data_IF_423688717692
#
_entry.id   IF_423688717692
#
_cell.length_a   1.000
_cell.length_b   1.000
_cell.length_c   1.000
_cell.angle_alpha   90.00
_cell.angle_beta   90.00
_cell.angle_gamma   90.00
#
_symmetry.space_group_name_H-M   'P 1'
#
loop_
_entity.id
_entity.type
_entity.pdbx_description
1 polymer ?
#
# COMPACT_ATOMS: atom_id res chain seq x y z
N UNK A 1 4.00 -32.02 11.76
CA UNK A 1 3.64 -33.36 12.98
C UNK A 1 4.56 -34.29 12.31
N UNK A 2 5.50 -34.76 11.77
CA UNK A 2 5.86 -36.08 11.47
C UNK A 2 7.74 -36.82 12.33
N UNK A 3 7.35 -37.10 13.37
CA UNK A 3 8.28 -37.96 14.09
C UNK A 3 8.82 -38.83 13.82
N UNK A 4 10.29 -38.43 13.29
CA UNK A 4 11.50 -39.48 13.69
C UNK A 4 11.71 -40.30 14.31
N UNK A 5 11.54 -41.70 14.20
CA UNK A 5 11.55 -42.76 15.35
C UNK A 5 13.23 -42.95 15.09
N UNK A 6 13.89 -42.60 15.83
CA UNK A 6 15.78 -43.12 16.19
C UNK A 6 15.48 -44.39 16.47
N UNK A 7 15.89 -46.07 15.52
CA UNK A 7 16.16 -46.89 16.11
C UNK A 7 17.58 -46.62 16.66
N UNK A 8 17.83 -47.27 17.75
CA UNK A 8 20.01 -47.41 18.04
C UNK A 8 19.65 -48.57 17.71
N UNK A 9 21.03 -49.16 16.97
CA UNK A 9 21.80 -50.05 16.92
C UNK A 9 23.37 -49.10 17.20
N UNK A 10 23.99 -49.50 18.37
CA UNK A 10 25.35 -48.87 18.12
C UNK A 10 26.71 -49.86 17.45
N UNK A 11 27.05 -49.37 16.36
CA UNK A 11 28.50 -49.62 16.19
C UNK A 11 28.45 -48.75 15.02
N UNK A 12 29.84 -48.13 14.80
CA UNK A 12 30.37 -47.33 13.66
C UNK A 12 30.03 -45.72 13.61
N UNK A 13 29.45 -44.88 14.56
CA UNK A 13 29.18 -43.16 14.31
C UNK A 13 29.89 -42.22 14.45
N UNK A 14 31.53 -42.86 14.42
CA UNK A 14 32.66 -42.20 14.09
C UNK A 14 33.33 -41.73 12.79
N UNK A 15 32.91 -42.65 11.90
CA UNK A 15 33.45 -42.71 10.25
C UNK A 15 32.39 -41.65 9.84
N UNK A 16 30.84 -41.68 10.18
CA UNK A 16 30.02 -40.85 9.40
C UNK A 16 29.74 -39.57 9.65
N UNK A 17 30.28 -38.75 10.97
CA UNK A 17 30.32 -37.69 11.18
C UNK A 17 31.83 -36.83 10.67
N UNK A 18 32.59 -37.87 10.54
CA UNK A 18 33.65 -36.97 9.71
C UNK A 18 33.36 -36.73 8.20
N UNK A 19 32.49 -37.53 7.66
CA UNK A 19 32.76 -37.17 6.45
C UNK A 19 30.98 -36.22 5.94
N UNK A 20 30.60 -35.82 7.40
CA UNK A 20 29.10 -34.92 7.17
C UNK A 20 30.21 -33.80 7.60
N UNK A 21 30.94 -33.65 8.06
CA UNK A 21 31.92 -32.48 9.07
C UNK A 21 32.75 -31.91 7.43
N UNK A 22 32.89 -32.71 6.88
CA UNK A 22 33.75 -32.45 5.75
C UNK A 22 32.98 -32.12 4.23
N UNK A 23 31.85 -32.29 4.18
CA UNK A 23 30.24 -31.84 3.93
C UNK A 23 30.09 -30.40 3.95
N UNK A 24 29.62 -30.28 5.38
CA UNK A 24 29.44 -28.98 6.00
C UNK A 24 30.50 -27.71 5.18
N UNK A 25 31.51 -28.38 5.60
CA UNK A 25 32.44 -27.31 5.28
C UNK A 25 33.05 -27.14 4.06
N UNK A 26 32.47 -27.82 3.51
CA UNK A 26 32.88 -27.43 1.74
C UNK A 26 31.33 -27.03 1.44
N UNK A 27 30.56 -27.39 2.00
CA UNK A 27 28.83 -26.22 1.43
C UNK A 27 29.25 -25.13 1.98
N UNK A 28 29.77 -24.78 3.47
CA UNK A 28 29.95 -23.31 3.56
C UNK A 28 31.14 -22.50 3.05
N UNK A 29 32.35 -23.37 2.61
CA UNK A 29 32.90 -22.79 1.78
C UNK A 29 32.32 -22.11 0.90
N UNK A 30 31.59 -23.19 0.01
CA UNK A 30 31.23 -22.79 -1.68
C UNK A 30 30.23 -22.04 -1.18
N UNK A 31 29.26 -21.88 -0.28
CA UNK A 31 28.35 -20.75 -0.05
C UNK A 31 29.14 -19.16 0.43
N UNK A 32 30.28 -19.72 1.06
CA UNK A 32 30.89 -18.04 1.34
C UNK A 32 31.66 -17.31 -0.04
N UNK A 33 31.92 -18.63 -1.11
CA UNK A 33 32.80 -18.15 -2.57
C UNK A 33 31.76 -17.67 -3.07
N UNK A 34 30.78 -18.34 -3.40
CA UNK A 34 29.62 -17.56 -3.90
C UNK A 34 28.86 -16.49 -3.71
N UNK A 35 28.82 -16.15 -2.26
CA UNK A 35 28.13 -14.75 -1.45
C UNK A 35 29.87 -13.99 -2.02
N UNK A 36 30.82 -14.23 -2.07
CA UNK A 36 31.68 -13.01 -2.32
C UNK A 36 32.11 -12.50 -3.74
N UNK A 37 31.61 -13.79 -4.68
CA UNK A 37 31.42 -13.31 -6.05
C UNK A 37 30.22 -12.80 -6.34
N UNK A 38 29.11 -12.96 -5.53
CA UNK A 38 27.79 -12.13 -5.61
C UNK A 38 28.43 -10.56 -5.16
N UNK A 39 28.69 -10.69 -4.40
CA UNK A 39 28.89 -9.50 -3.73
C UNK A 39 30.11 -8.47 -4.44
N UNK A 40 31.11 -9.02 -5.22
CA UNK A 40 32.09 -8.31 -5.86
C UNK A 40 31.83 -8.09 -7.05
N UNK A 41 30.50 -8.73 -7.28
CA UNK A 41 30.32 -8.84 -8.57
C UNK A 41 28.96 -7.28 -8.14
N UNK A 42 28.10 -7.13 -7.14
CA UNK A 42 27.64 -5.87 -7.35
C UNK A 42 28.48 -5.00 -6.47
N UNK A 43 29.28 -4.81 -6.55
CA UNK A 43 30.62 -3.83 -6.21
C UNK A 43 31.33 -3.42 -6.95
N UNK A 44 31.35 -3.93 -8.05
CA UNK A 44 31.88 -3.80 -9.51
C UNK A 44 30.98 -3.03 -10.52
N UNK A 45 29.81 -2.94 -10.09
CA UNK A 45 28.45 -2.02 -10.70
C UNK A 45 28.69 -0.63 -10.53
N UNK A 46 30.08 0.08 -11.21
CA UNK A 46 30.11 1.43 -11.13
C UNK A 46 28.46 1.82 -11.02
N UNK A 47 27.68 2.68 -10.28
CA UNK A 47 26.65 3.29 -10.27
C UNK A 47 26.46 4.32 -11.67
N UNK A 48 25.68 4.12 -12.69
CA UNK A 48 25.32 5.15 -13.96
C UNK A 48 24.99 6.20 -13.15
N UNK A 49 24.11 6.48 -12.08
CA UNK A 49 23.35 7.78 -11.73
C UNK A 49 24.19 8.01 -11.16
N UNK A 50 24.28 9.68 -10.75
CA UNK A 50 24.59 10.16 -9.75
C UNK A 50 23.25 10.99 -8.52
N UNK A 51 22.19 11.04 -9.00
CA UNK A 51 20.87 11.48 -8.78
C UNK A 51 20.13 10.06 -8.35
N UNK A 52 19.52 10.20 -7.65
CA UNK A 52 18.41 9.03 -6.81
C UNK A 52 17.03 10.07 -6.25
N UNK A 53 15.96 9.63 -6.95
CA UNK A 53 14.58 10.17 -6.23
C UNK A 53 14.17 8.87 -5.50
N UNK A 54 13.98 8.65 -4.03
CA UNK A 54 13.29 7.68 -3.35
C UNK A 54 12.00 8.32 -3.10
N UNK A 55 10.64 7.90 -3.47
CA UNK A 55 9.36 7.67 -3.02
C UNK A 55 8.94 6.76 -1.98
N UNK A 56 8.32 6.89 -0.81
CA UNK A 56 7.64 6.29 -0.24
C UNK A 56 5.61 6.10 -0.09
N UNK A 57 5.49 4.76 -0.28
CA UNK A 57 3.54 5.15 -0.20
C UNK A 57 3.45 6.15 0.86
N UNK A 58 2.62 6.88 0.02
CA UNK A 58 1.65 7.97 0.86
C UNK A 58 0.91 7.32 2.02
N UNK A 59 1.29 7.77 3.50
CA UNK A 59 0.20 7.23 4.46
C UNK A 59 -1.33 8.05 4.41
N UNK A 60 -2.29 6.70 4.28
CA UNK A 60 -3.63 7.28 4.41
C UNK A 60 -4.46 8.13 5.74
N UNK A 61 -4.40 9.71 5.46
CA UNK A 61 -5.30 10.18 6.94
C UNK A 61 -5.81 9.73 7.36
N UNK A 62 -6.23 8.71 8.09
CA UNK A 62 -7.29 8.31 8.28
C UNK A 62 -7.54 7.25 9.56
N UNK A 63 -6.08 7.80 10.11
CA UNK A 63 -5.60 7.05 11.49
C UNK A 63 -4.36 7.32 11.62
N UNK A 64 -3.58 6.95 12.46
CA UNK A 64 -1.89 7.14 13.15
C UNK A 64 -1.20 5.72 12.26
N UNK A 65 0.06 6.08 11.95
CA UNK A 65 1.07 5.19 11.46
C UNK A 65 1.19 4.03 12.46
N UNK A 66 1.17 2.80 12.53
CA UNK A 66 1.53 1.79 13.46
C UNK A 66 2.51 1.25 12.94
N UNK A 67 3.46 -0.19 13.33
CA UNK A 67 4.58 -0.80 12.98
C UNK A 67 4.81 -1.34 11.56
N UNK A 68 3.70 -2.42 11.71
CA UNK A 68 3.31 -2.17 10.10
C UNK A 68 3.59 -1.47 9.05
N UNK A 69 3.21 -0.34 9.02
CA UNK A 69 3.67 0.98 7.77
C UNK A 69 5.27 1.43 8.32
N UNK A 70 5.56 1.15 9.38
CA UNK A 70 6.98 1.97 9.61
C UNK A 70 8.16 0.73 9.62
N UNK A 71 7.93 -0.32 9.54
CA UNK A 71 8.52 -1.62 9.19
C UNK A 71 8.66 -2.18 7.67
N UNK A 72 7.82 -2.14 7.43
CA UNK A 72 7.21 -2.48 5.94
C UNK A 72 7.87 -1.83 4.57
N UNK A 73 7.82 0.07 5.10
CA UNK A 73 7.53 0.81 3.77
C UNK A 73 8.84 2.02 4.37
N UNK A 74 8.19 2.67 5.51
CA UNK A 74 8.93 3.86 5.87
C UNK A 74 10.50 3.58 6.51
N UNK A 75 10.73 2.58 7.35
CA UNK A 75 12.01 2.40 7.77
C UNK A 75 12.91 1.73 6.41
N UNK A 76 12.33 1.11 5.75
CA UNK A 76 13.50 0.25 4.86
C UNK A 76 13.58 1.74 4.12
N UNK A 77 12.57 2.38 3.33
CA UNK A 77 13.18 3.51 2.04
C UNK A 77 14.25 4.66 3.08
N UNK A 78 14.02 5.10 4.46
CA UNK A 78 14.70 5.90 5.02
C UNK A 78 16.42 5.26 5.28
N UNK A 79 16.56 3.99 5.59
CA UNK A 79 17.77 2.91 5.67
C UNK A 79 18.16 3.02 4.37
N UNK A 80 17.93 2.82 2.84
CA UNK A 80 18.45 3.15 1.80
C UNK A 80 18.02 4.40 1.66
N UNK A 81 18.16 5.63 1.75
CA UNK A 81 18.57 6.64 1.56
C UNK A 81 19.59 7.61 2.18
N UNK A 82 19.38 6.89 3.32
CA UNK A 82 20.47 7.05 4.34
C UNK A 82 21.83 6.64 3.38
N UNK A 83 21.81 5.14 3.30
CA UNK A 83 23.24 4.31 2.61
C UNK A 83 23.29 5.09 1.27
N UNK A 84 22.35 5.72 0.49
CA UNK A 84 22.67 6.28 -0.90
C UNK A 84 23.70 7.55 -0.52
N UNK A 85 23.33 8.86 0.69
CA UNK A 85 23.94 9.65 0.82
C UNK A 85 24.85 8.95 1.45
N UNK A 86 25.46 8.22 2.41
CA UNK A 86 26.89 7.58 3.12
C UNK A 86 28.00 7.56 2.00
N UNK A 87 27.27 7.16 0.56
CA UNK A 87 28.02 6.70 -0.57
C UNK A 87 28.08 8.05 -1.46
N UNK A 88 27.89 9.52 -0.84
CA UNK A 88 27.86 10.41 -1.11
C UNK A 88 26.90 10.67 -3.05
N UNK A 89 25.81 10.06 -2.83
CA UNK A 89 25.01 10.34 -3.82
C UNK A 89 24.07 11.28 -3.47
N UNK A 90 23.70 11.98 -4.35
CA UNK A 90 22.60 13.13 -4.54
C UNK A 90 21.27 12.43 -4.06
N UNK A 91 20.46 12.69 -2.89
CA UNK A 91 19.39 11.89 -2.97
C UNK A 91 17.78 12.87 -2.28
N UNK A 92 17.11 12.51 -3.25
CA UNK A 92 16.04 13.28 -3.52
C UNK A 92 14.48 12.09 -2.32
N UNK A 93 14.45 12.27 -1.46
CA UNK A 93 13.46 11.57 -0.58
C UNK A 93 12.77 11.89 0.44
N UNK A 94 11.65 11.52 -0.98
CA UNK A 94 9.84 12.41 -0.92
C UNK A 94 9.07 11.38 -0.25
N UNK A 95 7.95 11.98 0.37
CA UNK A 95 6.62 11.73 0.96
C UNK A 95 5.41 12.56 1.00
N UNK A 96 4.58 11.84 1.49
CA UNK A 96 3.39 13.24 1.65
C UNK A 96 2.48 12.34 2.14
N UNK A 97 0.75 12.91 2.81
CA UNK A 97 0.32 12.79 3.55
C UNK A 97 -0.96 11.97 1.80
N UNK A 98 -1.70 10.88 2.26
CA UNK A 98 -2.41 10.87 1.48
C UNK A 98 -4.00 11.53 1.96
N UNK A 99 -4.68 12.45 1.08
CA UNK A 99 -5.57 13.41 2.14
C UNK A 99 -7.23 13.31 1.33
N UNK A 100 -7.30 12.06 0.60
CA UNK A 100 -8.36 12.27 -0.38
C UNK A 100 -9.52 10.64 -0.13
N UNK A 101 -10.84 10.44 -0.18
CA UNK A 101 -11.17 9.13 -0.52
C UNK A 101 -12.33 9.04 0.88
N UNK A 102 -13.16 8.13 0.73
CA UNK A 102 -14.13 7.33 1.05
C UNK A 102 -13.75 7.21 2.99
N UNK A 103 -13.28 6.17 2.99
CA UNK A 103 -12.38 6.38 4.16
C UNK A 103 -12.24 7.70 5.52
N UNK A 104 -12.08 8.54 4.86
CA UNK A 104 -12.03 9.99 5.72
C UNK A 104 -13.28 10.54 6.05
N UNK A 105 -14.02 10.60 5.03
CA UNK A 105 -15.54 11.03 4.84
C UNK A 105 -16.25 10.58 5.73
N UNK A 106 -15.70 9.06 5.61
CA UNK A 106 -16.69 7.76 6.81
C UNK A 106 -16.56 8.44 8.57
N UNK A 107 -14.85 8.29 8.46
CA UNK A 107 -14.41 8.49 9.85
C UNK A 107 -14.83 10.55 10.80
N UNK A 108 -14.88 11.38 9.13
CA UNK A 108 -15.21 12.62 9.63
C UNK A 108 -17.09 12.69 10.20
N UNK A 109 -17.72 11.68 9.35
CA UNK A 109 -18.98 11.21 9.99
C UNK A 109 -19.25 10.95 11.33
N UNK A 110 -18.50 9.59 11.45
CA UNK A 110 -18.06 9.09 12.51
C UNK A 110 -18.40 10.05 13.77
N UNK A 111 -16.74 10.73 13.51
CA UNK A 111 -16.34 11.78 14.68
C UNK A 111 -17.45 13.15 14.66
N UNK A 112 -18.02 13.00 14.07
CA UNK A 112 -18.54 14.81 13.81
C UNK A 112 -18.29 15.81 13.42
N UNK A 113 -17.45 15.48 12.71
CA UNK A 113 -16.13 16.20 12.14
C UNK A 113 -16.12 16.68 10.39
N UNK A 114 -15.20 17.63 10.18
CA UNK A 114 -15.60 17.76 8.66
C UNK A 114 -14.18 16.81 8.36
N UNK A 115 -14.22 16.66 7.09
CA UNK A 115 -13.33 16.01 6.24
C UNK A 115 -11.28 16.78 6.72
N UNK A 116 -11.57 17.74 6.27
CA UNK A 116 -10.66 18.75 6.75
C UNK A 116 -10.16 18.42 7.84
N UNK A 117 -10.90 18.53 9.29
CA UNK A 117 -10.26 18.26 10.51
C UNK A 117 -9.78 17.28 10.96
N UNK A 118 -10.17 16.21 10.25
CA UNK A 118 -9.57 14.55 10.45
C UNK A 118 -8.57 14.93 9.60
N UNK A 119 -7.92 15.45 8.68
CA UNK A 119 -7.07 14.85 8.09
C UNK A 119 -5.43 16.02 8.23
N UNK A 120 -6.28 17.11 9.03
CA UNK A 120 -5.45 17.96 9.66
C UNK A 120 -5.13 17.23 11.02
N UNK A 121 -5.55 16.67 11.56
CA UNK A 121 -5.23 16.26 13.27
C UNK A 121 -4.32 14.90 12.76
N UNK A 122 -4.55 13.91 11.65
CA UNK A 122 -3.69 12.65 11.67
C UNK A 122 -2.51 13.26 10.34
N UNK A 123 -2.48 14.57 9.89
CA UNK A 123 -1.09 14.76 9.85
C UNK A 123 -0.15 15.21 10.35
N UNK A 124 -0.73 16.11 11.56
CA UNK A 124 0.34 16.53 12.92
C UNK A 124 0.62 15.15 13.41
N UNK A 125 -0.10 13.87 13.76
CA UNK A 125 0.14 12.62 14.35
C UNK A 125 1.11 11.60 13.40
N UNK A 126 0.79 11.53 12.20
CA UNK A 126 1.71 11.22 11.27
C UNK A 126 3.05 11.79 11.14
N UNK A 127 3.20 12.98 10.88
CA UNK A 127 4.83 13.83 10.66
C UNK A 127 5.13 13.81 12.02
N UNK A 128 4.69 13.70 13.19
CA UNK A 128 5.38 13.06 14.97
C UNK A 128 6.00 12.41 14.72
N UNK A 129 5.33 10.99 14.50
CA UNK A 129 5.83 9.81 14.30
C UNK A 129 6.78 9.44 13.19
N UNK A 130 7.06 10.06 12.66
CA UNK A 130 8.25 10.08 11.77
C UNK A 130 9.27 10.78 12.20
N UNK A 131 9.15 12.01 12.69
CA UNK A 131 10.03 12.94 13.72
C UNK A 131 10.66 11.87 14.90
N UNK A 132 9.56 11.44 15.31
CA UNK A 132 9.82 10.68 16.85
C UNK A 132 10.83 9.21 15.81
N UNK A 133 10.79 8.86 14.89
CA UNK A 133 11.48 7.68 14.30
C UNK A 133 12.65 7.92 13.43
N UNK A 134 12.53 9.53 13.21
CA UNK A 134 13.87 9.57 12.60
C UNK A 134 14.23 9.83 11.35
N UNK A 135 12.94 9.54 10.78
CA UNK A 135 12.85 8.93 9.25
C UNK A 135 13.02 10.52 8.39
N UNK A 136 14.11 10.38 7.63
CA UNK A 136 14.90 12.04 6.74
C UNK A 136 14.13 12.10 5.70
N UNK A 137 12.78 12.70 5.68
CA UNK A 137 12.39 13.12 4.17
C UNK A 137 13.33 14.72 4.06
N UNK A 138 13.53 14.71 2.64
CA UNK A 138 13.67 15.83 1.83
C UNK A 138 12.62 16.98 1.94
N UNK A 139 11.88 16.58 1.65
CA UNK A 139 10.26 17.09 1.30
C UNK A 139 8.97 16.10 1.67
N UNK A 140 7.79 16.47 3.02
CA UNK A 140 6.81 15.93 3.47
C UNK A 140 6.12 16.34 2.72
N UNK A 141 4.78 16.21 1.87
CA UNK A 141 3.72 17.28 1.12
C UNK A 141 2.59 17.04 1.74
N UNK A 142 1.39 16.97 1.05
CA UNK A 142 -0.40 16.71 1.51
C UNK A 142 -0.81 16.84 -0.21
N UNK A 143 -1.45 15.63 -0.12
CA UNK A 143 -2.27 15.70 -1.45
C UNK A 143 -3.49 16.96 -1.21
N UNK A 144 -3.85 17.39 -0.41
CA UNK A 144 -4.82 18.93 0.11
C UNK A 144 -4.44 19.76 -0.13
N UNK A 145 -2.50 20.02 -0.66
CA UNK A 145 -1.93 20.80 -0.38
C UNK A 145 -2.10 22.20 -1.59
N UNK A 146 -2.07 23.20 -2.21
CA UNK A 146 -2.71 24.10 -3.28
C UNK A 146 -1.85 23.56 -4.16
N UNK A 147 -0.55 23.79 -3.96
CA UNK A 147 0.26 22.89 -5.41
C UNK A 147 0.05 21.83 -5.48
N UNK A 148 -0.14 20.54 -4.99
CA UNK A 148 -1.03 19.63 -5.56
C UNK A 148 -1.88 19.70 -6.32
N UNK A 149 -3.24 20.54 -5.54
CA UNK A 149 -4.59 20.76 -6.61
C UNK A 149 -3.65 21.34 -7.89
N UNK A 150 -3.07 22.23 -7.80
CA UNK A 150 -2.75 22.91 -8.94
C UNK A 150 -2.30 22.04 -9.95
N UNK A 151 -1.05 21.58 -9.33
CA UNK A 151 -0.28 20.50 -10.21
C UNK A 151 -0.94 18.86 -11.03
N UNK A 152 -2.13 18.63 -10.27
CA UNK A 152 -2.83 17.78 -10.63
C UNK A 152 -3.92 17.92 -11.71
N UNK A 153 -4.72 19.47 -11.26
CA UNK A 153 -5.20 19.89 -12.55
C UNK A 153 -4.57 20.36 -13.68
N UNK A 154 -3.20 20.42 -13.82
CA UNK A 154 -2.50 21.23 -14.85
C UNK A 154 -1.85 19.98 -15.83
N UNK A 155 -1.54 18.85 -14.72
CA UNK A 155 -1.39 17.37 -15.73
C UNK A 155 -2.77 16.73 -16.09
N UNK A 156 -3.61 16.92 -15.45
CA UNK A 156 -5.13 16.22 -16.28
C UNK A 156 -5.36 16.92 -17.69
N UNK A 157 -5.25 18.74 -17.71
CA UNK A 157 -5.89 19.20 -18.75
C UNK A 157 -4.65 18.80 -19.61
N UNK A 158 -3.27 18.77 -18.99
CA UNK A 158 -2.26 18.16 -20.39
C UNK A 158 -2.73 16.90 -21.18
N UNK A 159 -3.42 15.92 -20.71
CA UNK A 159 -4.18 14.92 -21.15
C UNK A 159 -4.75 15.34 -21.25
N UNK A 160 -5.87 15.55 -21.29
CA UNK A 160 -7.17 15.98 -21.88
C UNK A 160 -7.21 16.51 -22.94
N UNK A 161 -6.17 17.58 -23.24
CA UNK A 161 -5.48 18.09 -24.82
C UNK A 161 -5.40 17.27 -25.62
N UNK A 162 -4.67 16.53 -25.07
CA UNK A 162 -3.46 15.17 -26.05
C UNK A 162 -4.81 14.31 -26.39
N UNK A 163 -5.96 14.08 -26.09
CA UNK A 163 -6.87 13.22 -26.25
C UNK A 163 -7.03 11.66 -25.99
N UNK A 164 -5.90 11.46 -25.08
CA UNK A 164 -5.66 10.20 -24.16
C UNK A 164 -6.57 9.64 -23.61
N UNK A 165 -7.42 10.15 -22.95
CA UNK A 165 -8.40 9.86 -21.96
C UNK A 165 -9.69 8.93 -22.71
N UNK A 166 -10.08 7.68 -22.86
CA UNK A 166 -11.39 6.92 -23.28
C UNK A 166 -12.49 7.32 -21.88
N UNK A 167 -13.81 8.38 -22.82
CA UNK A 167 -14.60 8.21 -22.38
C UNK A 167 -15.35 6.76 -22.62
N UNK A 168 -15.77 6.21 -21.12
CA UNK A 168 -17.12 5.52 -20.93
C UNK A 168 -18.34 5.72 -19.93
N UNK A 169 -19.05 5.08 -20.85
CA UNK A 169 -20.52 5.27 -20.02
C UNK A 169 -20.47 3.94 -19.37
N UNK A 170 -20.72 3.94 -17.50
CA UNK A 170 -21.14 3.16 -16.61
C UNK A 170 -21.85 3.15 -15.94
N UNK A 171 -22.95 2.11 -15.37
CA UNK A 171 -23.93 2.23 -14.36
C UNK A 171 -23.39 2.55 -12.83
N UNK A 172 -23.71 3.37 -11.92
CA UNK A 172 -23.25 3.07 -10.30
C UNK A 172 -24.49 3.37 -9.76
N UNK A 173 -24.05 2.82 -8.65
CA UNK A 173 -24.86 3.19 -7.21
C UNK A 173 -25.15 4.53 -7.19
N UNK A 174 -26.34 5.02 -7.23
CA UNK A 174 -26.71 6.62 -6.59
C UNK A 174 -27.49 6.62 -5.48
N UNK A 175 -27.33 7.36 -4.48
CA UNK A 175 -28.68 7.22 -3.30
C UNK A 175 -29.07 8.65 -3.36
N UNK A 176 -30.30 8.12 -3.54
CA UNK A 176 -31.88 9.52 -3.84
C UNK A 176 -31.76 10.63 -2.67
N UNK A 177 -31.66 9.73 -1.38
CA UNK A 177 -31.77 10.62 0.08
C UNK A 177 -30.76 11.63 0.15
N UNK A 178 -29.06 11.09 -0.13
CA UNK A 178 -27.97 11.67 -0.09
C UNK A 178 -27.54 12.13 -1.17
N UNK A 179 -28.41 12.48 -2.61
CA UNK A 179 -28.21 12.99 -3.90
C UNK A 179 -26.91 13.34 -4.49
N UNK A 180 -26.52 11.49 -3.72
CA UNK A 180 -24.76 11.47 -4.34
C UNK A 180 -24.25 9.86 -4.93
N UNK A 181 -23.38 9.84 -5.79
CA UNK A 181 -22.66 8.08 -6.22
C UNK A 181 -22.81 7.91 -5.46
N UNK A 182 -22.66 6.42 -5.12
CA UNK A 182 -22.34 6.01 -4.13
C UNK A 182 -20.63 5.16 -4.72
N UNK A 183 -19.92 5.62 -3.65
CA UNK A 183 -18.27 5.01 -3.96
C UNK A 183 -18.47 3.20 -3.25
N UNK A 184 -17.73 2.48 -3.98
CA UNK A 184 -18.15 1.23 -3.70
C UNK A 184 -17.87 0.79 -1.84
N UNK A 185 -17.28 1.77 -1.07
CA UNK A 185 -17.77 0.92 0.57
C UNK A 185 -18.57 2.05 1.09
N UNK A 186 -19.20 2.68 0.67
CA UNK A 186 -20.77 3.08 0.58
C UNK A 186 -21.95 2.84 0.41
N UNK A 187 -21.58 1.14 -0.06
CA UNK A 187 -22.51 0.63 -0.45
C UNK A 187 -22.44 -0.91 0.59
N UNK A 188 -23.39 -1.44 1.35
CA UNK A 188 -23.11 -2.99 1.59
C UNK A 188 -24.77 -3.82 1.30
N UNK A 189 -24.30 -5.23 0.87
CA UNK A 189 -25.56 -5.89 0.65
C UNK A 189 -24.77 -7.49 0.99
N UNK A 190 -25.50 -8.33 0.43
CA UNK A 190 -25.73 -9.34 0.63
C UNK A 190 -24.26 -9.97 -0.81
N UNK A 191 -23.91 -10.51 -0.55
CA UNK A 191 -22.02 -11.53 -1.00
C UNK A 191 -23.38 -12.41 -2.20
N UNK A 192 -23.19 -11.94 -3.26
CA UNK A 192 -23.45 -13.02 -4.45
C UNK A 192 -22.81 -14.52 -4.19
N UNK A 193 -21.70 -14.61 -3.63
CA UNK A 193 -20.91 -15.77 -3.76
C UNK A 193 -20.86 -16.52 -2.64
N UNK A 194 -20.59 -15.86 -1.13
CA UNK A 194 -20.99 -16.59 -0.16
C UNK A 194 -22.16 -16.30 0.62
N UNK A 195 -22.95 -15.56 0.11
CA UNK A 195 -23.98 -15.07 1.36
C UNK A 195 -24.12 -14.43 1.91
N UNK A 196 -22.47 -13.85 2.57
CA UNK A 196 -22.30 -13.03 4.05
C UNK A 196 -23.35 -12.10 3.52
N UNK A 197 -23.97 -11.70 4.60
CA UNK A 197 -24.91 -10.25 4.75
C UNK A 197 -24.36 -8.76 5.09
N UNK A 198 -23.00 -8.71 4.77
CA UNK A 198 -22.34 -7.52 5.48
C UNK A 198 -21.12 -7.16 4.41
N UNK A 199 -21.06 -7.51 3.01
CA UNK A 199 -20.36 -7.73 1.94
C UNK A 199 -20.29 -5.73 1.71
N UNK A 200 -19.17 -5.75 1.02
CA UNK A 200 -18.95 -4.07 0.60
C UNK A 200 -19.13 -4.30 -0.87
N UNK A 201 -19.16 -3.28 -1.63
CA UNK A 201 -19.28 -2.95 -3.14
C UNK A 201 -18.31 -3.42 -3.57
N UNK A 202 -16.37 -2.99 -3.23
CA UNK A 202 -15.25 -3.73 -3.18
C UNK A 202 -14.82 -5.28 -3.51
N UNK A 203 -15.08 -5.55 -2.10
CA UNK A 203 -14.96 -6.81 -1.67
C UNK A 203 -15.95 -7.29 -0.64
N UNK A 204 -15.80 -8.75 -0.53
CA UNK A 204 -16.29 -9.62 0.53
C UNK A 204 -15.37 -10.03 1.51
N UNK A 205 -15.22 -8.87 3.19
CA UNK A 205 -14.75 -9.79 3.87
C UNK A 205 -14.07 -11.20 4.28
N UNK A 206 -15.88 -12.08 3.75
CA UNK A 206 -15.79 -13.15 4.41
C UNK A 206 -15.72 -14.27 3.53
N UNK A 207 -15.48 -14.01 1.90
CA UNK A 207 -14.97 -14.82 1.12
C UNK A 207 -13.59 -14.63 0.55
N UNK A 208 -13.24 -13.17 0.64
CA UNK A 208 -12.44 -12.53 -0.18
C UNK A 208 -12.38 -12.23 -1.53
N UNK A 209 -13.69 -12.80 -2.06
CA UNK A 209 -14.19 -12.24 -3.51
C UNK A 209 -13.96 -10.82 -4.14
N UNK A 210 -13.30 -10.11 -4.81
CA UNK A 210 -13.55 -8.96 -5.48
C UNK A 210 -15.20 -8.97 -6.04
N UNK A 211 -16.06 -8.07 -5.48
CA UNK A 211 -17.31 -6.96 -6.12
C UNK A 211 -17.46 -5.89 -6.86
N UNK A 212 -18.57 -5.56 -7.79
CA UNK A 212 -18.91 -4.51 -7.98
C UNK A 212 -20.27 -3.89 -7.15
N UNK A 213 -19.90 -3.08 -6.63
CA UNK A 213 -21.26 -2.98 -5.95
C UNK A 213 -22.70 -2.81 -6.41
N UNK A 214 -22.67 -2.96 -8.01
CA UNK A 214 -24.11 -3.19 -8.01
C UNK A 214 -24.20 -4.73 -8.35
N UNK A 215 -23.38 -5.75 -8.09
CA UNK A 215 -23.43 -7.01 -8.31
C UNK A 215 -24.14 -7.52 -6.74
N UNK A 216 -24.19 -6.56 -5.86
CA UNK A 216 -24.97 -6.89 -4.22
C UNK A 216 -26.38 -7.55 -4.43
N UNK A 217 -26.82 -8.13 -3.71
CA UNK A 217 -27.93 -8.43 -3.70
C UNK A 217 -28.37 -7.66 -2.19
N UNK A 218 -29.72 -7.13 -2.77
CA UNK A 218 -29.90 -6.13 -1.39
C UNK A 218 -29.06 -4.77 -1.15
N UNK A 219 -28.86 -4.29 -2.19
CA UNK A 219 -27.65 -3.13 -1.86
C UNK A 219 -28.49 -1.73 -0.78
N UNK A 220 -27.36 -1.58 0.31
CA UNK A 220 -27.84 -0.57 1.54
C UNK A 220 -26.87 0.69 1.35
N UNK A 221 -27.71 1.86 1.16
CA UNK A 221 -26.64 2.99 1.06
C UNK A 221 -25.93 3.33 2.72
N UNK A 222 -24.67 3.14 2.85
CA UNK A 222 -24.06 3.41 3.87
C UNK A 222 -24.37 4.85 4.55
N UNK A 223 -25.00 5.83 4.05
CA UNK A 223 -25.22 7.05 4.10
C UNK A 223 -26.26 7.76 4.56
N UNK A 224 -27.25 6.87 3.90
CA UNK A 224 -28.90 7.46 3.87
C UNK A 224 -29.49 6.32 4.65
N UNK A 225 -28.91 4.75 4.59
CA UNK A 225 -29.76 3.54 4.51
C UNK A 225 -30.76 3.31 3.04
N UNK A 226 -31.20 4.13 2.75
CA UNK A 226 -31.82 3.90 1.17
C UNK A 226 -31.41 2.88 0.27
N UNK A 227 -32.37 2.39 -0.30
CA UNK A 227 -31.68 1.55 -1.39
C UNK A 227 -31.40 2.11 -2.44
N UNK A 228 -30.30 2.01 -2.96
CA UNK A 228 -29.55 2.75 -4.03
C UNK A 228 -30.30 2.62 -5.55
N UNK A 229 -30.27 3.50 -6.26
CA UNK A 229 -30.92 3.19 -7.75
C UNK A 229 -29.70 3.24 -8.49
N UNK A 230 -29.54 2.20 -9.93
CA UNK A 230 -28.82 2.38 -11.26
C UNK A 230 -28.60 3.74 -11.76
N UNK A 231 -27.86 4.72 -11.88
CA UNK A 231 -27.77 5.89 -12.60
C UNK A 231 -26.59 5.57 -13.57
N UNK A 232 -26.77 6.10 -15.04
CA UNK A 232 -25.84 6.13 -15.62
C UNK A 232 -24.89 7.52 -15.43
N UNK A 233 -23.38 7.25 -15.49
CA UNK A 233 -22.70 8.48 -15.81
C UNK A 233 -21.35 8.02 -16.47
N UNK A 234 -20.61 9.08 -16.90
CA UNK A 234 -19.35 9.23 -17.51
C UNK A 234 -17.74 9.13 -16.51
N UNK A 235 -17.25 8.09 -17.15
CA UNK A 235 -15.93 8.06 -16.55
C UNK A 235 -14.77 7.79 -18.18
N UNK A 236 -13.65 9.04 -17.17
CA UNK A 236 -12.26 8.79 -18.01
C UNK A 236 -11.58 7.78 -17.41
N UNK A 237 -11.04 6.77 -18.54
CA UNK A 237 -10.15 5.89 -18.69
C UNK A 237 -8.88 6.34 -19.14
N UNK A 238 -7.75 5.87 -18.76
CA UNK A 238 -6.40 6.07 -19.46
C UNK A 238 -6.46 4.73 -19.99
N UNK A 239 -5.81 4.63 -21.43
CA UNK A 239 -5.86 2.99 -21.83
C UNK A 239 -5.02 2.25 -22.05
#
# INVERSE_FOLDING_TARGET
VNGIVFCSRSKDLSIHWFEIWGWLKLMISYAAAVLIVIFGQISMMKPTFKRHTITAALPYTNGPVHIGHLAGVYVPADTYARYLRARGREVAFICGSDEHGVAIAIKAKKEGKTPQQIIDKYDQIIRKSFQDFGISFDNYSRTSAAIHHQTASEFFSVLSDKDIFDEKVSEQLYDPEAREFLADRFVTGICPHCSHSSAYGDICESCGSSLNATDLIDPKSTLSGATPVKKKTKHWFLP
#
